data_IF_722614717646
#
_entry.id   IF_722614717646
#
_cell.length_a   1.000
_cell.length_b   1.000
_cell.length_c   1.000
_cell.angle_alpha   90.00
_cell.angle_beta   90.00
_cell.angle_gamma   90.00
#
_symmetry.space_group_name_H-M   'P 1'
#
loop_
_entity.id
_entity.type
_entity.pdbx_description
1 polymer ?
#
# COMPACT_ATOMS: atom_id res chain seq x y z
N UNK A 1 1.65 -23.99 -15.18
CA UNK A 1 2.14 -22.95 -15.17
C UNK A 1 3.57 -23.20 -14.56
N UNK A 2 3.94 -24.04 -13.69
CA UNK A 2 5.47 -24.41 -13.18
C UNK A 2 6.28 -24.44 -13.93
N UNK A 3 6.40 -25.36 -15.29
CA UNK A 3 7.12 -25.27 -16.45
C UNK A 3 7.67 -23.81 -16.72
N UNK A 4 6.83 -23.08 -16.80
CA UNK A 4 7.39 -21.81 -17.48
C UNK A 4 8.30 -20.45 -16.54
N UNK A 5 8.21 -21.69 -15.11
CA UNK A 5 9.49 -20.34 -14.78
C UNK A 5 10.26 -20.50 -14.42
N UNK A 6 11.06 -21.79 -14.94
CA UNK A 6 12.53 -23.21 -15.24
C UNK A 6 12.91 -22.62 -16.59
N UNK A 7 11.83 -22.03 -17.46
CA UNK A 7 12.19 -21.60 -18.51
C UNK A 7 12.47 -20.19 -18.68
N UNK A 8 11.76 -19.63 -17.91
CA UNK A 8 12.51 -17.61 -17.38
C UNK A 8 13.64 -17.91 -16.91
N UNK A 9 13.92 -18.46 -15.53
CA UNK A 9 14.87 -18.80 -14.91
C UNK A 9 16.29 -18.67 -15.74
N UNK A 10 15.93 -19.75 -16.74
CA UNK A 10 16.95 -19.92 -17.93
C UNK A 10 17.31 -19.24 -18.63
N UNK A 11 16.14 -18.44 -19.86
CA UNK A 11 16.43 -16.82 -20.22
C UNK A 11 17.18 -15.99 -19.25
N UNK A 12 16.56 -15.72 -18.10
CA UNK A 12 17.91 -14.61 -17.47
C UNK A 12 19.05 -14.66 -16.90
N UNK A 13 19.15 -16.03 -16.66
CA UNK A 13 20.60 -16.76 -16.38
C UNK A 13 20.94 -16.59 -17.54
N UNK A 14 20.89 -16.53 -18.81
CA UNK A 14 21.81 -16.34 -20.17
C UNK A 14 21.89 -15.19 -20.21
N UNK A 15 20.84 -13.97 -20.00
CA UNK A 15 20.79 -12.38 -20.30
C UNK A 15 22.08 -12.56 -19.44
N UNK A 16 21.67 -12.66 -18.20
CA UNK A 16 23.14 -12.51 -17.29
C UNK A 16 24.31 -12.72 -17.71
N UNK A 17 24.72 -14.22 -18.16
CA UNK A 17 26.03 -14.53 -18.90
C UNK A 17 26.58 -13.75 -19.89
N UNK A 18 25.32 -13.04 -21.09
CA UNK A 18 25.91 -12.34 -22.04
C UNK A 18 25.95 -11.15 -21.40
N UNK A 19 25.47 -10.66 -20.50
CA UNK A 19 25.96 -9.36 -19.88
C UNK A 19 25.38 -9.08 -18.71
N UNK A 20 26.79 -9.48 -18.03
CA UNK A 20 26.75 -8.87 -16.25
C UNK A 20 26.51 -8.04 -15.44
N UNK A 21 26.26 -6.89 -16.25
CA UNK A 21 26.23 -5.37 -15.87
C UNK A 21 24.82 -5.05 -16.13
N UNK A 22 23.56 -6.31 -16.67
CA UNK A 22 22.18 -6.22 -16.96
C UNK A 22 21.33 -6.05 -16.03
N UNK A 23 21.02 -4.62 -15.13
CA UNK A 23 20.29 -4.87 -14.12
C UNK A 23 19.08 -5.33 -14.05
N UNK A 24 18.25 -4.62 -14.93
CA UNK A 24 16.74 -5.68 -15.39
C UNK A 24 16.77 -6.90 -15.78
N UNK A 25 17.57 -7.78 -15.87
CA UNK A 25 17.93 -9.14 -15.97
C UNK A 25 18.18 -9.79 -14.77
N UNK A 26 18.44 -9.07 -13.94
CA UNK A 26 19.03 -9.41 -12.19
C UNK A 26 17.06 -9.23 -11.52
N UNK A 27 16.82 -8.18 -11.99
CA UNK A 27 15.41 -7.44 -11.36
C UNK A 27 14.20 -8.52 -11.68
N UNK A 28 14.26 -8.91 -12.76
CA UNK A 28 13.29 -9.59 -13.64
C UNK A 28 13.72 -11.54 -13.11
N UNK A 29 14.32 -11.90 -13.21
CA UNK A 29 15.18 -13.50 -11.51
C UNK A 29 14.56 -12.82 -11.08
N UNK A 30 15.05 -12.05 -10.37
CA UNK A 30 14.16 -11.90 -8.82
C UNK A 30 12.81 -12.15 -8.85
N UNK A 31 11.84 -11.57 -9.01
CA UNK A 31 10.62 -11.72 -9.35
C UNK A 31 10.44 -13.24 -9.80
N UNK A 32 11.15 -14.10 -10.59
CA UNK A 32 10.60 -15.57 -10.65
C UNK A 32 11.32 -16.31 -9.52
N UNK A 33 12.52 -15.96 -8.72
CA UNK A 33 12.61 -16.45 -7.91
C UNK A 33 12.01 -16.03 -6.87
N UNK A 34 11.07 -14.97 -6.36
CA UNK A 34 9.85 -14.90 -5.85
C UNK A 34 8.78 -15.67 -5.83
N UNK A 35 8.50 -15.53 -6.93
CA UNK A 35 7.31 -16.71 -7.37
C UNK A 35 7.75 -18.20 -7.03
N UNK A 36 8.94 -18.76 -6.69
CA UNK A 36 9.46 -19.99 -6.50
C UNK A 36 9.72 -19.84 -5.24
N UNK A 37 9.20 -19.36 -4.07
CA UNK A 37 9.60 -18.99 -2.71
C UNK A 37 10.89 -19.13 -2.64
N UNK A 38 12.24 -18.94 -3.15
CA UNK A 38 13.41 -18.21 -3.31
C UNK A 38 13.92 -17.21 -2.73
N UNK A 39 13.57 -16.39 -1.77
CA UNK A 39 13.27 -15.35 -1.17
C UNK A 39 14.99 -14.96 -0.84
N UNK A 40 15.76 -15.22 -0.56
CA UNK A 40 17.36 -15.14 -0.39
C UNK A 40 17.98 -14.90 -1.95
N UNK A 41 17.80 -15.66 -2.73
CA UNK A 41 18.41 -15.18 -3.82
C UNK A 41 17.85 -14.05 -4.53
N UNK A 42 16.46 -14.02 -4.61
CA UNK A 42 15.56 -12.63 -4.82
C UNK A 42 16.08 -11.36 -4.25
N UNK A 43 16.34 -11.65 -3.35
CA UNK A 43 17.30 -10.17 -2.34
C UNK A 43 18.16 -10.52 -2.94
N UNK A 44 19.15 -11.20 -2.69
CA UNK A 44 20.66 -11.48 -3.68
C UNK A 44 20.19 -10.27 -5.12
N UNK A 45 19.64 -10.89 -5.97
CA UNK A 45 19.16 -10.28 -7.31
C UNK A 45 18.80 -8.93 -7.64
N UNK A 46 17.92 -8.75 -6.22
CA UNK A 46 17.68 -7.42 -6.53
C UNK A 46 18.76 -6.18 -5.56
N UNK A 47 19.48 -6.73 -4.80
CA UNK A 47 20.56 -6.15 -4.26
C UNK A 47 21.53 -5.76 -5.55
N UNK A 48 22.01 -6.48 -6.88
CA UNK A 48 23.28 -6.37 -7.57
C UNK A 48 22.32 -5.89 -8.72
N UNK A 49 21.16 -5.63 -9.05
CA UNK A 49 20.20 -5.13 -9.74
C UNK A 49 20.44 -3.38 -9.30
N UNK A 50 20.44 -2.72 -8.37
CA UNK A 50 20.35 -1.55 -7.40
C UNK A 50 21.77 -1.17 -7.67
N UNK A 51 23.00 -2.33 -7.24
CA UNK A 51 24.21 -1.48 -7.34
C UNK A 51 24.70 -1.93 -8.58
N UNK A 52 23.91 -2.40 -10.04
CA UNK A 52 24.34 -2.05 -11.07
C UNK A 52 23.67 -0.88 -11.63
N UNK A 53 22.30 -0.16 -11.47
CA UNK A 53 21.57 0.87 -11.45
C UNK A 53 21.15 1.27 -10.22
N UNK A 54 21.62 2.50 -9.48
CA UNK A 54 21.09 2.79 -8.33
C UNK A 54 19.67 4.04 -8.61
N UNK A 55 19.45 3.99 -9.74
CA UNK A 55 18.39 4.79 -9.93
C UNK A 55 16.93 4.13 -10.94
N UNK A 56 17.71 2.72 -10.78
CA UNK A 56 16.28 1.81 -11.26
C UNK A 56 15.21 1.88 -10.15
N UNK A 57 13.96 2.16 -10.52
CA UNK A 57 12.85 2.31 -9.54
C UNK A 57 11.95 0.83 -9.37
N UNK A 58 12.27 0.03 -10.72
CA UNK A 58 11.47 -1.34 -10.18
C UNK A 58 12.19 -2.25 -9.17
N UNK A 59 13.77 -2.19 -9.04
CA UNK A 59 14.73 -2.72 -8.39
C UNK A 59 14.75 -2.59 -6.76
N UNK A 60 13.86 -1.12 -6.77
CA UNK A 60 13.88 -0.74 -5.47
C UNK A 60 12.31 -0.91 -4.65
N UNK A 61 11.13 -0.55 -5.60
CA UNK A 61 10.03 -1.17 -5.69
C UNK A 61 9.95 -2.52 -4.73
N UNK A 62 10.26 -3.66 -5.92
CA UNK A 62 10.29 -5.25 -5.62
C UNK A 62 11.00 -5.63 -4.52
N UNK A 63 12.76 -4.53 -3.91
CA UNK A 63 13.16 -4.96 -2.96
C UNK A 63 11.96 -4.40 -1.38
N UNK A 64 11.51 -3.33 -1.74
CA UNK A 64 10.29 -2.60 -0.47
C UNK A 64 9.59 -3.86 -0.32
N UNK A 65 8.99 -4.50 -1.13
CA UNK A 65 8.13 -5.52 -0.77
C UNK A 65 8.05 -6.49 -0.79
N UNK A 66 9.04 -6.79 -0.97
CA UNK A 66 10.12 -8.20 -0.39
C UNK A 66 10.32 -8.06 1.40
N UNK A 67 10.94 -6.87 1.30
CA UNK A 67 11.44 -6.19 2.90
C UNK A 67 10.22 -6.03 4.00
N UNK A 68 8.78 -5.90 3.72
CA UNK A 68 7.74 -5.58 3.94
C UNK A 68 6.77 -6.84 4.09
N UNK A 69 6.58 -7.74 3.40
CA UNK A 69 6.47 -8.98 3.72
C UNK A 69 7.11 -9.80 4.68
N UNK A 70 8.65 -9.51 4.52
CA UNK A 70 8.90 -10.00 6.11
C UNK A 70 8.88 -9.67 7.20
N UNK A 71 8.56 -8.22 7.29
CA UNK A 71 8.12 -7.63 8.45
C UNK A 71 9.77 -6.60 8.72
N UNK A 72 10.33 -6.35 7.47
CA UNK A 72 11.40 -5.69 7.74
C UNK A 72 11.27 -3.98 7.35
N UNK A 73 10.49 -3.50 8.13
CA UNK A 73 9.54 -2.42 8.14
C UNK A 73 10.62 -1.51 7.88
N UNK A 74 11.40 -1.01 8.68
CA UNK A 74 12.60 -0.16 8.93
C UNK A 74 13.08 -0.07 7.54
N UNK A 75 13.52 -0.98 7.36
CA UNK A 75 14.14 -0.73 5.70
C UNK A 75 13.03 -0.78 4.62
N UNK A 76 11.87 -1.25 4.74
CA UNK A 76 11.06 -1.60 3.54
C UNK A 76 10.47 -0.30 3.14
N UNK A 77 9.92 0.69 4.00
CA UNK A 77 9.11 1.87 4.03
C UNK A 77 9.64 2.79 3.32
N UNK A 78 11.42 2.95 3.48
CA UNK A 78 11.47 4.40 2.93
C UNK A 78 11.93 3.92 1.60
N UNK A 79 11.85 2.74 0.94
CA UNK A 79 12.33 2.06 -0.37
C UNK A 79 10.47 2.25 -0.81
N UNK A 80 9.38 1.85 -0.36
CA UNK A 80 8.40 1.65 -0.63
C UNK A 80 7.75 3.22 -1.69
N UNK A 81 8.55 4.16 -1.33
CA UNK A 81 7.73 5.57 -2.33
C UNK A 81 8.38 5.67 -3.73
N UNK A 82 9.51 4.76 -3.78
CA UNK A 82 10.05 4.14 -5.26
C UNK A 82 8.84 4.11 -6.15
N UNK A 83 7.98 3.39 -5.63
CA UNK A 83 6.59 3.11 -6.43
C UNK A 83 6.18 3.95 -7.63
N UNK A 84 6.00 5.68 -7.01
CA UNK A 84 6.05 7.15 -7.70
C UNK A 84 7.29 6.68 -9.60
N UNK A 85 8.07 6.16 -9.38
CA UNK A 85 9.33 6.80 -10.07
C UNK A 85 9.29 5.32 -11.16
N UNK A 86 8.35 4.14 -10.70
CA UNK A 86 8.13 2.69 -11.62
C UNK A 86 7.30 3.16 -12.91
N UNK A 87 7.44 2.51 -13.87
CA UNK A 87 6.53 2.50 -15.01
C UNK A 87 5.15 2.59 -15.04
N UNK A 88 4.77 1.99 -13.90
CA UNK A 88 3.41 1.86 -13.64
C UNK A 88 2.35 2.86 -12.80
N UNK A 89 3.47 3.52 -12.03
CA UNK A 89 2.74 4.69 -11.09
C UNK A 89 2.77 5.99 -11.91
N UNK A 90 3.93 6.33 -12.87
CA UNK A 90 4.44 7.59 -13.56
C UNK A 90 3.13 7.94 -13.99
N UNK A 91 2.63 9.36 -13.57
CA UNK A 91 1.55 9.87 -13.67
C UNK A 91 0.53 9.69 -12.60
N UNK A 92 0.42 8.83 -11.95
CA UNK A 92 -0.83 8.92 -10.81
C UNK A 92 -0.55 9.60 -10.21
N UNK A 93 0.50 10.24 -9.67
CA UNK A 93 0.98 11.21 -8.35
C UNK A 93 -0.37 12.23 -8.35
N UNK A 94 -1.09 12.50 -6.95
CA UNK A 94 -1.52 13.97 -7.05
C UNK A 94 -1.02 15.28 -7.48
N UNK A 95 -1.46 15.91 -8.26
CA UNK A 95 -1.07 17.22 -8.99
C UNK A 95 -1.60 18.18 -8.09
N UNK A 96 -0.14 18.98 -7.06
CA UNK A 96 -0.14 19.93 -6.53
C UNK A 96 0.91 20.01 -5.73
N UNK A 97 0.61 21.48 -5.34
CA UNK A 97 2.03 22.73 -5.18
C UNK A 97 2.17 22.16 -3.29
N UNK A 98 1.11 21.53 -3.04
CA UNK A 98 1.18 21.15 -1.59
C UNK A 98 2.45 20.25 -1.12
N UNK A 99 2.95 20.53 0.42
CA UNK A 99 3.69 19.26 0.33
C UNK A 99 3.45 17.95 1.13
N UNK A 100 4.26 17.00 1.01
CA UNK A 100 4.04 15.81 1.49
C UNK A 100 4.26 16.10 2.89
N UNK A 101 3.02 15.43 3.90
CA UNK A 101 3.05 15.46 5.08
C UNK A 101 3.91 14.61 6.07
N UNK A 102 4.58 14.87 6.64
CA UNK A 102 6.01 14.33 7.17
C UNK A 102 5.49 13.86 8.51
N UNK A 103 4.09 14.11 9.18
CA UNK A 103 3.92 13.61 10.77
C UNK A 103 3.86 15.32 11.43
N UNK A 104 4.13 16.12 10.63
CA UNK A 104 3.86 17.16 11.76
C UNK A 104 2.33 17.37 11.91
N UNK A 105 2.14 17.72 13.53
CA UNK A 105 1.30 18.15 14.29
C UNK A 105 0.28 19.19 13.48
N UNK A 106 -1.16 18.92 13.94
CA UNK A 106 -1.94 20.58 13.81
C UNK A 106 -1.97 20.72 12.40
N UNK A 107 -1.57 19.90 11.56
CA UNK A 107 -1.75 20.48 9.95
C UNK A 107 -3.46 20.03 9.35
N UNK A 108 -3.74 21.21 8.88
CA UNK A 108 -4.94 20.63 8.03
C UNK A 108 -4.56 19.34 6.64
N UNK A 109 -4.93 18.15 6.70
CA UNK A 109 -4.25 17.17 5.69
C UNK A 109 -5.14 16.46 5.21
N UNK A 110 -4.77 16.51 3.74
CA UNK A 110 -5.57 15.57 2.36
C UNK A 110 -4.66 14.22 2.51
N UNK A 111 -5.59 13.47 2.80
CA UNK A 111 -5.24 11.80 2.59
C UNK A 111 -6.23 10.92 1.46
N UNK A 112 -5.21 10.74 0.07
CA UNK A 112 -5.57 10.56 -0.76
C UNK A 112 -5.38 9.00 -1.27
N UNK A 113 -6.47 8.43 -1.95
CA UNK A 113 -6.52 6.71 -2.60
C UNK A 113 -5.50 6.53 -3.85
N UNK A 114 -4.61 6.03 -3.95
CA UNK A 114 -3.56 5.78 -5.00
C UNK A 114 -3.77 4.44 -5.44
N UNK A 115 -4.39 3.55 -4.75
CA UNK A 115 -4.22 2.11 -5.08
C UNK A 115 -5.90 1.70 -5.15
N UNK A 116 -6.08 -0.11 -5.05
CA UNK A 116 -7.21 -0.58 -5.14
C UNK A 116 -8.23 -0.58 -3.91
N UNK A 117 -9.38 -0.81 -3.93
CA UNK A 117 -10.06 -0.72 -2.11
C UNK A 117 -9.79 -1.44 -1.48
N UNK A 118 -9.36 -2.76 -1.90
CA UNK A 118 -8.57 -3.58 -0.54
C UNK A 118 -7.02 -2.85 -0.13
N UNK A 119 -6.69 -2.09 -0.81
CA UNK A 119 -5.20 -0.89 -0.15
C UNK A 119 -5.99 0.41 1.08
N UNK A 120 -6.96 0.54 0.53
CA UNK A 120 -7.71 1.45 0.99
C UNK A 120 -8.52 1.03 2.13
N UNK A 121 -9.14 -0.26 2.47
CA UNK A 121 -9.29 -0.82 4.00
C UNK A 121 -8.15 -1.09 4.62
N UNK A 122 -7.36 -1.28 3.97
CA UNK A 122 -6.02 -1.85 4.63
C UNK A 122 -5.53 -0.35 5.36
N UNK A 123 -5.27 0.34 4.39
CA UNK A 123 -4.68 1.50 4.89
C UNK A 123 -5.56 2.38 6.08
N UNK A 124 -6.98 2.67 5.68
CA UNK A 124 -8.11 2.60 6.58
C UNK A 124 -7.85 2.60 8.27
N UNK A 125 -7.20 1.75 8.52
CA UNK A 125 -6.65 1.48 10.17
C UNK A 125 -5.98 1.89 10.78
N UNK A 126 -5.38 3.54 9.99
CA UNK A 126 -4.29 4.21 10.14
C UNK A 126 -5.46 5.88 10.44
N UNK A 127 -6.57 6.01 9.38
CA UNK A 127 -7.32 7.45 9.85
C UNK A 127 -7.43 7.74 11.29
N UNK A 128 -7.67 6.95 12.03
CA UNK A 128 -7.88 7.23 13.74
C UNK A 128 -6.95 8.29 13.95
N UNK A 129 -5.20 7.50 14.05
CA UNK A 129 -4.12 8.08 14.54
C UNK A 129 -3.74 9.54 13.53
N UNK A 130 -4.31 9.65 12.29
CA UNK A 130 -4.01 10.59 11.41
C UNK A 130 -5.24 11.41 11.77
N UNK A 131 -6.04 11.72 11.67
CA UNK A 131 -6.93 12.32 12.91
C UNK A 131 -6.80 12.84 14.04
N UNK A 132 -6.28 12.66 15.23
CA UNK A 132 -5.61 12.74 15.87
C UNK A 132 -4.97 13.87 15.83
N UNK A 133 -3.64 13.59 14.91
CA UNK A 133 -2.40 14.65 14.62
C UNK A 133 -3.07 15.51 13.71
N UNK A 134 -4.23 16.05 13.35
CA UNK A 134 -4.30 16.69 12.16
C UNK A 134 -5.25 17.52 13.11
N UNK A 135 -5.61 18.39 12.30
CA UNK A 135 -6.49 19.88 12.99
C UNK A 135 -7.40 19.89 11.73
N UNK A 136 -7.55 19.30 10.93
CA UNK A 136 -8.69 19.20 10.20
C UNK A 136 -7.79 18.04 9.26
N UNK A 137 -8.65 16.76 8.87
CA UNK A 137 -8.67 15.69 7.80
C UNK A 137 -9.66 15.64 6.87
N UNK A 138 -9.24 15.58 5.66
CA UNK A 138 -10.43 15.40 4.62
C UNK A 138 -9.53 14.15 4.18
N UNK A 139 -10.40 13.06 3.95
CA UNK A 139 -10.52 11.81 3.41
C UNK A 139 -10.77 11.23 1.74
N UNK A 140 -9.85 11.46 1.04
CA UNK A 140 -10.03 10.61 -0.65
C UNK A 140 -10.49 9.06 -0.73
N UNK A 141 -11.49 8.92 -0.79
CA UNK A 141 -11.55 7.22 -1.25
C UNK A 141 -12.36 6.90 -2.75
N UNK A 142 -13.22 5.78 -2.39
CA UNK A 142 -13.69 5.17 -3.54
C UNK A 142 -14.94 5.05 -2.58
N UNK A 143 -15.87 5.93 -3.51
CA UNK A 143 -17.50 6.52 -3.32
C UNK A 143 -18.53 5.24 -2.51
N UNK A 144 -17.75 3.86 -2.95
CA UNK A 144 -18.52 2.68 -1.74
C UNK A 144 -17.93 2.70 -0.30
N UNK A 145 -16.83 2.90 -0.49
CA UNK A 145 -16.41 3.04 1.03
C UNK A 145 -16.75 4.15 2.12
N UNK A 146 -17.08 5.39 1.37
CA UNK A 146 -17.45 6.48 2.12
C UNK A 146 -18.52 6.71 3.30
N UNK A 147 -19.75 5.62 2.78
CA UNK A 147 -20.60 5.15 4.29
C UNK A 147 -19.91 4.22 5.17
N UNK A 148 -19.20 3.40 4.65
CA UNK A 148 -18.30 2.49 5.97
C UNK A 148 -17.51 3.15 6.53
N UNK A 149 -16.67 4.20 6.16
CA UNK A 149 -15.83 5.29 6.78
C UNK A 149 -16.43 6.19 7.49
N UNK A 150 -17.72 6.61 7.29
CA UNK A 150 -18.24 7.49 8.10
C UNK A 150 -19.22 6.99 9.74
N UNK A 151 -19.58 5.99 9.40
CA UNK A 151 -19.89 5.34 10.14
C UNK A 151 -18.63 4.45 11.35
N UNK A 152 -17.32 4.58 10.68
CA UNK A 152 -16.31 3.39 11.51
C UNK A 152 -15.54 4.74 12.39
N UNK A 153 -15.71 5.75 11.77
CA UNK A 153 -14.53 6.77 12.10
C UNK A 153 -15.00 8.41 12.76
N UNK A 154 -14.15 8.85 13.74
CA UNK A 154 -15.04 10.05 14.71
C UNK A 154 -15.46 11.14 13.69
N UNK A 155 -16.49 11.08 13.97
CA UNK A 155 -16.95 12.70 13.32
C UNK A 155 -16.05 14.09 12.88
N UNK A 156 -15.89 14.81 11.88
CA UNK A 156 -15.62 15.61 11.56
C UNK A 156 -14.12 15.49 10.56
N UNK A 157 -14.08 14.49 9.93
CA UNK A 157 -13.50 14.15 9.09
C UNK A 157 -14.32 13.90 7.74
N UNK A 158 -13.67 15.17 6.78
CA UNK A 158 -14.36 15.63 5.55
C UNK A 158 -14.20 14.17 4.47
N UNK A 159 -15.43 13.22 3.95
CA UNK A 159 -15.03 12.37 2.95
C UNK A 159 -15.01 12.89 1.38
N UNK A 160 -14.09 12.63 0.42
CA UNK A 160 -14.35 12.84 -1.15
C UNK A 160 -14.53 11.83 -1.74
N UNK A 161 -15.06 11.33 -2.46
CA UNK A 161 -14.57 10.29 -3.82
C UNK A 161 -13.50 11.07 -4.58
N UNK A 162 -12.75 9.67 -5.58
CA UNK A 162 -11.88 10.14 -6.43
C UNK A 162 -12.14 11.02 -7.20
N UNK A 163 -13.71 11.00 -8.14
CA UNK A 163 -13.89 12.06 -9.07
C UNK A 163 -13.91 13.72 -9.16
N UNK A 164 -13.97 13.84 -7.27
CA UNK A 164 -14.02 14.76 -6.91
C UNK A 164 -12.62 15.38 -5.65
N UNK A 165 -11.37 15.49 -5.78
CA UNK A 165 -10.43 15.64 -5.58
C UNK A 165 -10.59 17.36 -4.18
N UNK A 166 -10.25 16.76 -3.37
CA UNK A 166 -9.38 18.85 -2.42
C UNK A 166 -9.11 19.81 -3.08
N UNK A 167 -9.65 20.90 -3.12
CA UNK A 167 -9.70 22.13 -3.19
C UNK A 167 -8.11 22.38 -2.77
N UNK A 168 -7.18 22.64 -3.01
CA UNK A 168 -6.14 22.71 -2.95
C UNK A 168 -5.55 24.10 -1.56
N UNK A 169 -6.62 25.05 -1.32
CA UNK A 169 -6.67 25.52 0.00
C UNK A 169 -7.25 25.36 0.99
N UNK A 170 -8.19 24.39 0.80
CA UNK A 170 -8.75 23.17 1.61
C UNK A 170 -7.94 22.42 2.78
N UNK A 171 -6.27 22.64 2.30
CA UNK A 171 -5.36 21.64 2.81
C UNK A 171 -3.96 22.17 2.89
N UNK A 172 -3.39 22.00 3.90
CA UNK A 172 -1.51 22.28 3.88
C UNK A 172 -0.77 21.49 3.22
N UNK A 173 -1.23 20.20 3.64
CA UNK A 173 -0.19 19.14 3.02
C UNK A 173 -1.15 17.76 2.84
N UNK A 174 -0.48 16.72 2.05
CA UNK A 174 -1.17 15.99 1.81
C UNK A 174 -0.28 14.22 1.51
N UNK A 175 -1.42 13.15 1.99
CA UNK A 175 0.03 12.23 1.66
C UNK A 175 -0.95 11.18 0.88
N UNK A 176 0.04 10.31 0.56
CA UNK A 176 -0.83 8.91 -0.29
C UNK A 176 -1.56 7.66 0.57
N UNK A 177 -2.24 7.21 0.81
CA UNK A 177 -2.17 6.45 1.56
C UNK A 177 -1.85 4.85 2.18
N UNK A 178 -1.05 4.83 0.87
CA UNK A 178 0.28 4.02 1.23
C UNK A 178 1.77 4.19 1.67
N UNK A 179 1.89 5.40 2.06
CA UNK A 179 2.63 6.29 2.82
C UNK A 179 2.46 6.44 4.30
N UNK A 180 1.08 6.18 4.43
CA UNK A 180 0.61 6.31 5.97
C UNK A 180 2.06 5.40 6.89
N UNK A 181 1.82 4.32 6.11
CA UNK A 181 2.49 3.17 7.47
C UNK A 181 4.29 3.55 7.38
N UNK A 182 4.91 4.04 6.82
CA UNK A 182 6.35 4.62 7.35
C UNK A 182 5.74 5.52 8.23
N UNK A 183 4.92 6.63 8.80
CA UNK A 183 4.88 7.07 9.73
C UNK A 183 4.13 6.11 10.87
N UNK A 184 3.36 5.75 10.65
CA UNK A 184 2.72 5.29 12.23
C UNK A 184 3.54 3.47 12.53
N UNK A 185 3.73 2.93 11.05
CA UNK A 185 4.13 1.72 11.32
C UNK A 185 5.69 1.50 11.17
N UNK A 186 6.91 2.28 11.59
CA UNK A 186 8.16 2.37 10.77
C UNK A 186 8.73 0.76 11.34
N UNK A 187 8.26 0.27 12.10
CA UNK A 187 8.59 -1.16 12.77
C UNK A 187 8.11 -2.08 13.39
N UNK A 188 8.13 -3.58 13.53
CA UNK A 188 7.13 -4.30 13.79
C UNK A 188 7.01 -3.97 15.03
N UNK A 189 7.07 -3.68 16.37
CA UNK A 189 6.64 -3.22 17.59
C UNK A 189 5.49 -2.35 17.25
N UNK A 190 5.96 -1.26 16.94
CA UNK A 190 4.78 -0.15 16.59
C UNK A 190 2.88 -1.03 16.03
N UNK A 191 2.86 -2.05 15.17
CA UNK A 191 1.97 -2.78 15.48
C UNK A 191 1.29 -2.91 16.64
N UNK A 192 1.67 -3.26 17.82
CA UNK A 192 1.07 -3.15 19.21
C UNK A 192 0.36 -2.82 19.31
N UNK A 193 0.36 -1.17 19.16
CA UNK A 193 -1.00 -0.24 19.52
C UNK A 193 -1.83 0.17 18.34
N UNK A 194 -2.07 -1.15 17.36
CA UNK A 194 -2.99 -0.94 16.48
C UNK A 194 -4.28 -1.57 17.02
N UNK A 195 -5.33 -0.88 16.64
CA UNK A 195 -6.60 -1.57 16.89
C UNK A 195 -6.83 -2.87 16.36
N UNK A 196 -7.37 -3.52 16.97
CA UNK A 196 -7.73 -5.38 16.67
C UNK A 196 -9.27 -4.98 15.34
N UNK A 197 -10.08 -4.21 15.95
CA UNK A 197 -11.39 -3.77 14.76
C UNK A 197 -11.40 -2.26 14.42
N UNK A 198 -11.75 -2.25 13.48
CA UNK A 198 -11.41 -0.33 12.93
C UNK A 198 -12.85 -0.01 12.02
N UNK A 199 -13.45 -1.29 11.70
CA UNK A 199 -14.31 -1.04 10.98
C UNK A 199 -15.88 -1.88 11.43
N UNK A 200 -16.73 -0.59 11.03
CA UNK A 200 -18.32 -0.72 11.62
C UNK A 200 -19.13 -1.57 10.84
N UNK A 201 -19.95 -2.34 11.39
CA UNK A 201 -20.93 -3.18 10.34
C UNK A 201 -21.86 -2.25 10.63
N UNK A 202 -22.79 -2.02 9.64
CA UNK A 202 -24.70 -1.84 9.63
C UNK A 202 -25.52 -2.69 10.58
N UNK A 203 -25.43 -2.55 11.86
CA UNK A 203 -26.26 -3.36 12.66
C UNK A 203 -27.23 -3.84 12.47
N UNK A 204 -28.27 -3.40 11.64
CA UNK A 204 -29.51 -3.63 11.58
C UNK A 204 -29.69 -4.81 10.55
N UNK A 205 -28.99 -4.01 9.07
CA UNK A 205 -28.17 -5.59 7.87
C UNK A 205 -27.92 -5.94 8.27
N UNK A 206 -26.78 -6.51 9.14
CA UNK A 206 -26.27 -7.64 10.10
C UNK A 206 -26.97 -8.93 10.69
N UNK A 207 -27.99 -8.02 11.38
CA UNK A 207 -28.99 -8.59 11.95
C UNK A 207 -29.82 -9.71 10.69
N UNK A 208 -30.54 -8.37 9.74
CA UNK A 208 -30.89 -9.30 9.07
C UNK A 208 -30.55 -10.05 7.76
N UNK A 209 -29.13 -10.32 7.59
CA UNK A 209 -28.41 -11.18 6.80
C UNK A 209 -28.25 -12.37 7.68
N UNK A 210 -27.81 -12.40 9.09
CA UNK A 210 -27.83 -13.43 10.30
C UNK A 210 -29.35 -14.20 9.85
N UNK A 211 -30.45 -13.36 10.12
CA UNK A 211 -31.93 -14.29 10.39
C UNK A 211 -31.78 -14.89 8.65
N UNK A 212 -31.34 -14.48 7.79
CA UNK A 212 -31.90 -15.01 6.52
C UNK A 212 -30.39 -15.99 6.60
N UNK A 213 -29.64 -15.52 6.68
CA UNK A 213 -28.43 -17.50 6.64
C UNK A 213 -29.06 -18.69 7.57
N UNK A 214 -29.53 -18.41 8.60
CA UNK A 214 -30.25 -19.44 9.62
C UNK A 214 -31.24 -19.52 9.00
N UNK A 215 -31.91 -19.00 8.56
CA UNK A 215 -33.13 -19.68 7.91
C UNK A 215 -33.33 -20.63 6.46
N UNK A 216 -31.80 -20.66 6.10
CA UNK A 216 -31.87 -21.51 5.08
C UNK A 216 -30.53 -22.61 5.01
N UNK A 217 -29.60 -22.72 6.58
CA UNK A 217 -29.39 -23.48 7.25
C UNK A 217 -30.15 -24.84 7.77
N UNK A 218 -31.49 -24.07 8.08
CA UNK A 218 -32.91 -24.59 9.13
C UNK A 218 -33.23 -25.59 7.45
N UNK A 219 -33.36 -25.42 6.46
CA UNK A 219 -33.68 -26.11 5.13
C UNK A 219 -33.30 -26.84 4.62
N UNK A 220 -31.75 -26.79 5.15
CA UNK A 220 -31.03 -28.26 4.09
C UNK A 220 -30.61 -29.51 5.30
N UNK A 221 -30.91 -29.15 6.80
CA UNK A 221 -30.95 -30.52 7.18
C UNK A 221 -33.04 -31.52 7.46
#
# INVERSE_FOLDING_TARGET
>A
ELGRFDEAMADHDKAISLRPDYAEAFNNRALVLKELGRFDEAMADLNKAIALDPTYPEAHWNKAVQLLLFGEFEEGWPLFDWRWKTKQHIGTELTTSKPQWSGAANKRVFLWAEQGIGDEIMYASLIPELAASSSKLIVQCDERLIPLFKRSFIDGIEYRCRKSPAPEDSYDCHIPMGSLPNIFRPSLDSFSKASKAYLHCESERSQELRKTLLKDEAKTL
#
